data_IF_818633879784
#
_entry.id   IF_818633879784
#
_cell.length_a   1.000
_cell.length_b   1.000
_cell.length_c   1.000
_cell.angle_alpha   90.00
_cell.angle_beta   90.00
_cell.angle_gamma   90.00
#
_symmetry.space_group_name_H-M   'P 1'
#
loop_
_entity.id
_entity.type
_entity.pdbx_description
1 polymer ?
#
# COMPACT_ATOMS: atom_id res chain seq x y z
N UNK A 1 -6.56 39.22 35.15
CA UNK A 1 -5.87 38.86 36.32
C UNK A 1 -4.76 37.27 35.13
N UNK A 2 -3.75 37.41 34.52
CA UNK A 2 -3.05 36.80 33.89
C UNK A 2 -2.27 36.02 34.88
N UNK A 3 -2.09 35.02 35.48
CA UNK A 3 -2.03 34.17 35.99
C UNK A 3 -0.40 33.65 35.56
N UNK A 4 0.90 34.00 35.73
CA UNK A 4 1.60 33.15 36.10
C UNK A 4 1.97 31.52 35.82
N UNK A 5 1.88 31.15 35.04
CA UNK A 5 1.59 29.70 35.25
C UNK A 5 3.16 28.84 34.87
N UNK A 6 3.73 28.28 36.04
CA UNK A 6 5.21 28.11 35.98
C UNK A 6 5.07 26.97 34.76
N UNK A 7 6.53 26.88 33.86
CA UNK A 7 6.65 25.93 32.30
C UNK A 7 6.07 24.46 32.99
N UNK A 8 4.94 24.10 32.41
CA UNK A 8 4.81 22.52 33.16
C UNK A 8 5.20 21.56 31.95
N UNK A 9 5.82 20.90 31.94
CA UNK A 9 6.40 19.43 30.89
C UNK A 9 5.71 18.79 31.18
N UNK A 10 4.50 18.05 30.67
CA UNK A 10 3.83 17.21 30.20
C UNK A 10 4.74 15.71 30.65
N UNK A 11 3.81 14.69 31.08
CA UNK A 11 4.74 13.13 31.98
C UNK A 11 3.83 12.21 30.73
N UNK A 12 2.27 12.32 31.32
CA UNK A 12 1.46 11.82 30.49
C UNK A 12 1.45 11.50 29.14
N UNK A 13 0.80 11.49 28.37
CA UNK A 13 0.29 11.22 26.93
C UNK A 13 -1.34 11.99 27.33
N UNK A 14 -2.45 12.08 28.43
CA UNK A 14 -3.25 12.54 29.17
C UNK A 14 -2.80 14.16 29.55
N UNK A 15 -1.56 14.69 30.07
CA UNK A 15 -0.92 16.08 31.05
C UNK A 15 -1.27 16.31 28.77
N UNK A 16 -0.51 16.10 28.05
CA UNK A 16 -0.36 16.56 26.65
C UNK A 16 -1.56 17.00 26.29
N UNK A 17 -2.59 16.18 25.94
CA UNK A 17 -4.31 16.57 25.86
C UNK A 17 -4.38 17.63 26.09
N UNK A 18 -4.47 17.11 27.87
CA UNK A 18 -4.59 18.71 28.67
C UNK A 18 -4.54 19.62 27.95
N UNK A 19 -3.06 20.01 28.35
CA UNK A 19 -2.27 21.55 27.86
C UNK A 19 -2.97 21.70 26.03
N UNK A 20 -3.25 20.97 25.30
CA UNK A 20 -3.53 21.41 23.66
C UNK A 20 -5.10 21.63 24.20
N UNK A 21 -5.62 20.96 25.16
CA UNK A 21 -7.19 21.52 25.43
C UNK A 21 -7.11 22.60 26.32
N UNK A 22 -6.94 22.78 27.00
CA UNK A 22 -6.48 24.58 27.66
C UNK A 22 -6.27 25.60 27.09
N UNK A 23 -5.40 25.41 25.44
CA UNK A 23 -4.70 26.01 24.98
C UNK A 23 -5.92 26.43 23.70
N UNK A 24 -6.63 25.42 23.53
CA UNK A 24 -7.65 25.48 22.34
C UNK A 24 -9.04 26.36 23.10
N UNK A 25 -9.05 26.62 24.44
CA UNK A 25 -10.44 26.51 25.55
C UNK A 25 -9.73 28.22 26.00
N UNK A 26 -8.58 28.48 25.40
CA UNK A 26 -7.98 29.75 26.30
C UNK A 26 -8.97 30.92 25.25
N UNK A 27 -8.69 30.70 23.56
CA UNK A 27 -9.36 31.65 22.91
C UNK A 27 -10.51 30.18 21.76
N UNK A 28 -11.90 30.60 22.25
CA UNK A 28 -13.26 29.61 22.01
C UNK A 28 -13.61 30.01 20.87
N UNK A 29 -13.15 31.53 19.97
CA UNK A 29 -14.19 32.06 19.14
C UNK A 29 -12.73 32.05 18.27
N UNK A 30 -11.40 31.42 18.08
CA UNK A 30 -10.61 31.38 16.70
C UNK A 30 -10.97 29.39 16.56
N UNK A 31 -11.52 29.96 14.88
CA UNK A 31 -11.41 28.62 13.96
C UNK A 31 -10.16 27.67 14.28
N UNK A 32 -10.47 26.50 14.29
CA UNK A 32 -9.67 25.57 14.40
C UNK A 32 -8.84 25.11 13.46
N UNK A 33 -8.15 25.30 12.88
CA UNK A 33 -7.98 24.75 11.13
C UNK A 33 -7.03 23.03 11.17
N UNK A 34 -8.09 22.33 10.92
CA UNK A 34 -7.69 21.27 11.02
C UNK A 34 -6.93 20.78 9.45
N UNK A 35 -5.73 20.45 9.18
CA UNK A 35 -5.30 19.73 8.12
C UNK A 35 -5.89 18.85 7.16
N UNK A 36 -6.06 19.42 6.29
CA UNK A 36 -6.34 18.46 5.22
C UNK A 36 -4.84 17.28 4.85
N UNK A 37 -5.53 16.10 3.93
CA UNK A 37 -5.04 14.99 3.80
C UNK A 37 -3.64 15.51 2.80
N UNK A 38 -2.52 15.22 3.50
CA UNK A 38 -1.48 15.45 2.17
C UNK A 38 -1.71 15.49 0.69
N UNK A 39 -1.28 16.70 -0.33
CA UNK A 39 -1.65 16.01 -1.18
C UNK A 39 -0.74 15.09 -2.33
N UNK A 40 -0.58 14.28 -2.64
CA UNK A 40 0.19 13.85 -3.92
C UNK A 40 1.08 14.66 -4.60
N UNK A 41 2.50 14.30 -4.60
CA UNK A 41 3.87 15.38 -4.56
C UNK A 41 3.36 15.55 -6.30
N UNK A 42 2.61 16.53 -6.73
CA UNK A 42 2.87 17.36 -8.19
C UNK A 42 3.97 17.27 -8.86
N UNK A 43 4.75 16.70 -10.03
CA UNK A 43 5.30 16.57 -10.83
C UNK A 43 5.73 17.95 -11.18
N UNK A 44 6.47 18.86 -11.67
CA UNK A 44 7.34 19.77 -11.83
C UNK A 44 6.42 19.76 -13.53
N UNK A 45 5.68 21.18 -14.01
CA UNK A 45 5.23 21.22 -14.82
C UNK A 45 5.91 22.00 -15.70
N UNK A 46 6.01 21.49 -17.04
CA UNK A 46 6.50 22.26 -17.78
C UNK A 46 5.95 23.33 -18.77
N UNK A 47 6.77 24.47 -18.78
CA UNK A 47 5.95 25.86 -19.17
C UNK A 47 5.83 25.99 -20.95
N UNK A 48 4.45 26.39 -21.26
CA UNK A 48 3.95 26.02 -22.67
C UNK A 48 5.11 26.44 -23.30
N UNK A 49 5.69 28.07 -23.41
CA UNK A 49 6.62 28.70 -24.41
C UNK A 49 8.38 29.12 -23.78
N UNK A 50 8.37 29.09 -24.00
CA UNK A 50 10.32 29.36 -23.75
C UNK A 50 10.50 30.63 -24.59
N UNK A 51 10.37 31.64 -23.74
CA UNK A 51 11.03 32.85 -24.62
C UNK A 51 12.54 33.30 -24.49
N UNK A 52 13.57 32.87 -24.05
CA UNK A 52 14.55 32.55 -24.11
C UNK A 52 15.48 31.95 -25.13
N UNK A 53 15.23 31.39 -26.42
CA UNK A 53 15.29 30.09 -26.92
C UNK A 53 16.53 31.30 -28.16
N UNK A 54 17.55 30.89 -27.76
CA UNK A 54 18.97 31.33 -28.35
C UNK A 54 18.65 30.34 -29.76
N UNK A 55 19.53 31.39 -31.02
CA UNK A 55 18.78 30.26 -32.34
C UNK A 55 19.80 29.23 -32.70
N UNK A 56 19.36 28.28 -33.85
CA UNK A 56 19.84 26.95 -33.39
C UNK A 56 21.24 26.71 -33.72
N UNK A 57 22.07 27.54 -34.18
CA UNK A 57 23.18 27.49 -35.28
C UNK A 57 24.42 29.01 -33.97
N UNK A 58 23.60 28.97 -32.65
CA UNK A 58 23.97 29.93 -32.10
C UNK A 58 25.22 28.95 -31.09
N UNK A 59 26.50 29.71 -30.54
CA UNK A 59 27.51 28.34 -29.76
C UNK A 59 26.76 28.27 -28.73
N UNK A 60 27.54 27.10 -27.86
CA UNK A 60 27.06 27.26 -26.19
C UNK A 60 27.69 28.57 -25.30
N UNK A 61 26.73 29.18 -24.82
CA UNK A 61 26.79 29.88 -23.70
C UNK A 61 26.99 29.77 -22.54
N UNK A 62 27.44 30.62 -21.68
CA UNK A 62 28.44 30.45 -20.37
C UNK A 62 26.96 30.11 -19.54
N UNK A 63 25.66 30.62 -19.71
CA UNK A 63 24.80 29.93 -18.89
C UNK A 63 24.10 28.46 -19.63
N UNK A 64 24.45 27.82 -20.15
CA UNK A 64 23.57 26.49 -21.28
C UNK A 64 24.00 25.21 -20.08
N UNK A 65 25.20 25.18 -19.28
CA UNK A 65 25.52 24.25 -18.94
C UNK A 65 24.57 24.36 -17.58
N UNK A 66 24.05 25.69 -16.99
CA UNK A 66 22.99 25.44 -15.69
C UNK A 66 22.16 25.06 -16.25
N UNK A 67 21.52 25.38 -17.35
CA UNK A 67 20.36 25.17 -18.46
C UNK A 67 20.25 23.54 -18.04
N UNK A 68 20.80 22.69 -19.12
CA UNK A 68 20.90 21.08 -19.14
C UNK A 68 21.05 20.88 -17.52
N UNK A 69 21.71 21.29 -16.88
CA UNK A 69 21.60 20.54 -15.35
C UNK A 69 20.10 20.39 -14.62
N UNK A 70 20.00 21.49 -14.48
CA UNK A 70 18.50 21.86 -14.02
C UNK A 70 17.29 21.35 -14.94
N UNK A 71 17.54 21.15 -16.07
CA UNK A 71 16.22 20.30 -16.73
C UNK A 71 16.64 18.72 -16.95
N UNK A 72 18.07 18.18 -16.91
CA UNK A 72 18.47 17.42 -16.40
C UNK A 72 17.92 16.87 -15.27
N UNK A 73 17.82 16.80 -14.35
CA UNK A 73 17.47 17.15 -12.25
C UNK A 73 15.68 16.97 -12.45
N UNK A 74 14.99 17.95 -13.41
CA UNK A 74 13.50 17.96 -13.58
C UNK A 74 12.95 16.51 -14.32
N UNK A 75 13.97 16.57 -15.35
CA UNK A 75 13.82 14.85 -16.06
C UNK A 75 13.83 13.44 -15.34
N UNK A 76 14.59 13.86 -14.43
CA UNK A 76 15.24 12.58 -13.83
C UNK A 76 14.32 12.62 -12.80
N UNK A 77 13.72 13.45 -11.97
CA UNK A 77 12.79 13.21 -10.84
C UNK A 77 11.38 12.63 -11.86
N UNK A 78 11.29 13.57 -13.06
CA UNK A 78 9.70 13.10 -13.46
C UNK A 78 9.82 11.87 -13.73
N UNK A 79 10.98 11.48 -14.11
CA UNK A 79 11.11 9.67 -14.88
C UNK A 79 11.00 8.72 -13.39
N UNK A 80 11.66 9.17 -12.50
CA UNK A 80 11.25 8.44 -11.02
C UNK A 80 10.17 8.53 -10.36
N UNK A 81 9.28 9.53 -10.54
CA UNK A 81 7.90 9.61 -9.99
C UNK A 81 7.22 9.05 -11.13
N UNK A 82 7.43 8.27 -12.11
CA UNK A 82 6.63 7.93 -13.17
C UNK A 82 6.68 6.05 -13.11
N UNK A 83 7.99 5.94 -12.70
CA UNK A 83 8.37 4.69 -12.35
C UNK A 83 8.08 4.52 -10.82
N UNK A 84 7.98 4.79 -9.87
CA UNK A 84 6.90 5.11 -8.38
C UNK A 84 5.85 5.06 -8.81
N UNK A 85 5.12 5.51 -9.17
CA UNK A 85 3.68 5.61 -9.54
C UNK A 85 2.96 4.11 -10.07
N UNK A 86 3.92 3.97 -11.09
CA UNK A 86 3.24 2.17 -12.02
C UNK A 86 3.85 1.36 -11.09
N UNK A 87 5.12 1.14 -10.32
CA UNK A 87 4.87 0.16 -9.30
C UNK A 87 4.20 0.20 -8.32
N UNK A 88 3.63 1.17 -7.59
CA UNK A 88 2.30 1.71 -6.90
C UNK A 88 1.31 0.83 -7.65
N UNK A 89 0.89 1.40 -8.34
CA UNK A 89 -0.32 1.45 -8.96
C UNK A 89 -0.82 -0.41 -9.33
N UNK A 90 0.56 -1.10 -10.04
CA UNK A 90 0.38 -2.69 -9.83
C UNK A 90 0.51 -2.97 -8.45
N UNK A 91 0.88 -2.81 -7.75
CA UNK A 91 0.94 -3.19 -6.51
C UNK A 91 -0.41 -3.50 -5.34
N UNK A 92 -0.65 -2.13 -5.79
CA UNK A 92 -2.22 -1.53 -4.98
C UNK A 92 -3.43 -2.66 -6.15
N UNK A 93 -3.36 -2.60 -8.02
CA UNK A 93 -4.07 -3.90 -8.18
C UNK A 93 -4.08 -4.96 -8.32
N UNK A 94 -2.79 -5.71 -7.87
CA UNK A 94 -2.52 -7.20 -7.41
C UNK A 94 -3.35 -7.13 -5.72
N UNK A 95 -3.38 -6.03 -5.05
CA UNK A 95 -3.38 -6.40 -4.13
C UNK A 95 -5.35 -6.40 -3.96
N UNK A 96 -5.56 -5.82 -4.58
CA UNK A 96 -7.52 -5.16 -4.86
C UNK A 96 -7.61 -6.60 -5.05
N UNK A 97 -7.17 -7.09 -6.50
CA UNK A 97 -7.86 -8.54 -6.74
C UNK A 97 -7.53 -9.64 -6.18
N UNK A 98 -6.51 -9.53 -4.99
CA UNK A 98 -6.31 -11.01 -4.00
C UNK A 98 -7.34 -10.57 -2.93
N UNK A 99 -7.99 -9.51 -2.72
CA UNK A 99 -8.91 -8.84 -1.93
C UNK A 99 -10.53 -9.66 -2.15
N UNK A 100 -10.43 -8.99 -3.12
CA UNK A 100 -11.62 -9.56 -3.76
C UNK A 100 -11.98 -11.50 -4.53
N UNK A 101 -10.83 -11.75 -4.75
CA UNK A 101 -10.60 -13.02 -4.97
C UNK A 101 -11.47 -13.78 -3.40
N UNK A 102 -10.16 -13.25 -2.55
CA UNK A 102 -10.54 -13.83 -0.66
C UNK A 102 -11.90 -13.81 -0.24
N UNK A 103 -12.74 -12.17 -0.79
CA UNK A 103 -13.86 -11.90 -0.69
C UNK A 103 -14.93 -12.74 -0.96
N UNK A 104 -14.91 -13.37 -2.44
CA UNK A 104 -15.72 -14.21 -2.95
C UNK A 104 -15.96 -15.29 -2.51
N UNK A 105 -14.23 -15.82 -2.16
CA UNK A 105 -14.18 -17.31 -2.08
C UNK A 105 -15.06 -17.19 -0.06
N UNK A 106 -14.97 -16.94 0.72
CA UNK A 106 -15.59 -16.66 1.94
C UNK A 106 -17.41 -16.66 1.50
N UNK A 107 -17.54 -15.37 0.63
CA UNK A 107 -19.06 -15.23 0.37
C UNK A 107 -19.93 -16.79 -0.36
N UNK A 108 -18.70 -17.10 -1.36
CA UNK A 108 -19.69 -18.78 -1.82
C UNK A 108 -19.43 -19.66 -0.64
N UNK A 109 -18.63 -19.59 0.21
CA UNK A 109 -18.31 -20.49 1.23
C UNK A 109 -19.52 -20.44 2.48
N UNK A 110 -19.59 -19.43 2.73
CA UNK A 110 -20.70 -18.44 3.65
C UNK A 110 -21.98 -18.76 3.11
N UNK A 111 -22.33 -18.68 1.76
CA UNK A 111 -23.47 -18.75 0.45
C UNK A 111 -24.62 -20.09 1.00
N UNK A 112 -22.65 -21.23 0.68
CA UNK A 112 -23.10 -22.96 0.74
C UNK A 112 -24.08 -22.71 1.86
N UNK A 113 -23.11 -22.43 3.24
CA UNK A 113 -23.67 -22.88 4.70
C UNK A 113 -25.06 -22.19 4.94
N UNK A 114 -25.33 -21.06 4.50
CA UNK A 114 -26.51 -19.82 4.56
C UNK A 114 -27.61 -21.03 4.02
N UNK A 115 -27.60 -21.79 2.49
CA UNK A 115 -28.63 -22.16 1.94
C UNK A 115 -28.82 -23.48 2.70
N UNK A 116 -27.74 -24.21 3.17
CA UNK A 116 -27.93 -25.20 4.53
C UNK A 116 -28.78 -25.29 5.14
N UNK A 117 -28.36 -24.31 6.28
CA UNK A 117 -28.98 -24.06 7.23
C UNK A 117 -30.52 -23.63 6.72
N UNK A 118 -31.06 -22.59 5.90
CA UNK A 118 -32.26 -22.16 5.44
C UNK A 118 -33.01 -23.31 4.87
N UNK A 119 -33.00 -24.32 4.34
CA UNK A 119 -33.02 -25.60 3.79
C UNK A 119 -33.36 -26.56 4.96
N UNK A 120 -32.37 -26.61 6.00
CA UNK A 120 -33.32 -27.44 7.25
C UNK A 120 -34.14 -26.82 8.23
N UNK A 121 -34.14 -24.97 8.46
CA UNK A 121 -35.11 -24.26 8.60
C UNK A 121 -36.86 -24.61 8.20
N UNK A 122 -36.79 -24.53 6.99
CA UNK A 122 -37.92 -24.71 6.29
C UNK A 122 -38.64 -26.38 7.00
N UNK A 123 -37.26 -27.60 6.57
CA UNK A 123 -37.60 -28.88 6.99
C UNK A 123 -38.54 -28.87 7.54
N UNK A 124 -37.56 -28.28 9.20
CA UNK A 124 -38.12 -27.94 10.61
C UNK A 124 -39.45 -27.21 10.90
N UNK A 125 -39.81 -26.47 9.89
CA UNK A 125 -41.16 -25.68 9.87
C UNK A 125 -42.14 -26.53 9.29
N UNK A 126 -41.83 -26.98 8.32
CA UNK A 126 -43.06 -28.17 7.66
C UNK A 126 -43.07 -29.26 8.75
N UNK A 127 -42.07 -29.43 8.99
CA UNK A 127 -42.73 -31.17 10.35
C UNK A 127 -43.31 -30.48 10.96
N UNK A 128 -43.15 -29.52 11.48
CA UNK A 128 -43.92 -28.74 12.77
C UNK A 128 -45.00 -28.64 12.86
N UNK A 129 -45.16 -27.76 11.62
CA UNK A 129 -46.97 -27.69 10.68
C UNK A 129 -47.81 -28.55 10.76
N UNK A 130 -47.18 -29.87 10.18
CA UNK A 130 -47.68 -31.24 9.97
C UNK A 130 -48.02 -32.14 11.55
N UNK A 131 -47.62 -31.88 12.63
CA UNK A 131 -47.53 -31.98 13.90
C UNK A 131 -46.79 -33.46 14.42
N UNK A 132 -46.10 -33.64 13.45
CA UNK A 132 -45.00 -34.61 13.30
C UNK A 132 -44.11 -34.56 14.73
N UNK A 133 -43.79 -33.41 14.95
CA UNK A 133 -42.26 -32.69 15.88
C UNK A 133 -43.17 -33.01 17.51
N UNK A 134 -44.03 -33.63 17.73
CA UNK A 134 -44.33 -33.78 19.27
C UNK A 134 -44.46 -35.09 19.76
N UNK A 135 -43.63 -36.24 19.28
CA UNK A 135 -43.82 -37.44 19.29
C UNK A 135 -42.25 -38.09 19.61
N UNK A 136 -41.49 -37.61 19.11
CA UNK A 136 -40.29 -38.02 19.52
C UNK A 136 -38.88 -37.30 20.82
N UNK A 137 -40.06 -37.61 21.74
CA UNK A 137 -39.17 -37.25 23.28
C UNK A 137 -37.92 -37.88 23.41
N UNK A 138 -36.87 -37.94 23.50
CA UNK A 138 -35.85 -37.99 24.24
C UNK A 138 -34.77 -39.33 23.90
N UNK A 139 -34.65 -39.39 22.65
CA UNK A 139 -33.30 -40.23 22.09
C UNK A 139 -32.17 -40.28 20.87
N UNK A 140 -32.75 -39.42 19.92
CA UNK A 140 -31.76 -38.95 18.95
C UNK A 140 -30.49 -37.90 18.86
N UNK A 141 -30.32 -37.60 19.30
CA UNK A 141 -29.37 -36.23 19.51
C UNK A 141 -27.68 -37.00 19.53
N UNK A 142 -27.47 -38.15 18.96
CA UNK A 142 -26.14 -38.47 18.60
C UNK A 142 -25.48 -38.41 16.90
N UNK A 143 -26.66 -39.04 16.46
CA UNK A 143 -26.69 -39.35 14.75
C UNK A 143 -27.48 -38.02 13.76
N UNK A 144 -26.55 -37.60 13.34
CA UNK A 144 -26.59 -36.42 12.16
C UNK A 144 -25.70 -35.37 11.61
N UNK A 145 -24.22 -35.93 12.27
CA UNK A 145 -23.06 -34.81 12.26
C UNK A 145 -21.86 -34.89 11.14
N UNK A 146 -22.49 -36.75 10.14
CA UNK A 146 -21.93 -36.79 9.26
C UNK A 146 -22.26 -36.61 8.22
N UNK A 147 -22.28 -35.47 7.71
CA UNK A 147 -21.81 -35.27 6.13
C UNK A 147 -20.59 -34.49 5.68
N UNK A 148 -19.82 -34.88 5.93
CA UNK A 148 -18.40 -34.57 5.19
C UNK A 148 -18.30 -34.89 4.08
N UNK A 149 -18.65 -33.63 2.96
CA UNK A 149 -18.31 -33.92 1.67
C UNK A 149 -17.06 -32.78 1.39
N UNK A 150 -15.64 -33.14 1.23
CA UNK A 150 -14.56 -32.27 0.86
C UNK A 150 -14.16 -32.29 -0.27
N UNK A 151 -15.07 -31.07 -0.69
CA UNK A 151 -13.88 -30.56 -1.77
C UNK A 151 -12.86 -30.19 -1.45
N UNK A 152 -11.91 -30.60 -1.32
CA UNK A 152 -10.56 -30.82 -1.14
C UNK A 152 -10.31 -30.27 -2.92
N UNK A 153 -10.09 -29.13 -4.09
CA UNK A 153 -9.89 -28.65 -4.57
C UNK A 153 -7.98 -28.51 -5.06
N UNK A 154 -7.41 -29.20 -4.51
CA UNK A 154 -5.97 -29.42 -4.75
C UNK A 154 -5.34 -28.60 -5.76
N UNK A 155 -4.90 -27.80 -5.75
CA UNK A 155 -4.41 -26.97 -7.25
C UNK A 155 -2.93 -26.30 -6.26
N UNK A 156 -2.00 -27.25 -6.32
CA UNK A 156 -0.74 -26.97 -6.13
C UNK A 156 -0.11 -27.12 -7.54
N UNK A 157 -0.29 -25.38 -7.72
CA UNK A 157 1.13 -24.61 -8.54
C UNK A 157 1.45 -23.69 -8.54
N UNK A 158 2.06 -23.24 -7.56
CA UNK A 158 3.31 -22.47 -7.68
C UNK A 158 4.27 -22.21 -6.88
N UNK A 159 5.19 -23.61 -7.20
CA UNK A 159 6.34 -23.26 -6.39
C UNK A 159 7.38 -21.74 -5.99
N UNK A 160 6.81 -21.01 -5.15
CA UNK A 160 8.42 -20.05 -4.66
C UNK A 160 9.36 -20.69 -3.99
N UNK A 161 10.00 -21.49 -4.22
CA UNK A 161 11.42 -21.87 -3.56
C UNK A 161 11.78 -20.17 -2.69
N UNK A 162 12.06 -20.35 -1.46
CA UNK A 162 12.86 -19.58 -0.78
C UNK A 162 13.92 -20.66 -0.82
N UNK A 163 15.13 -20.02 -1.80
CA UNK A 163 16.15 -20.49 -1.53
C UNK A 163 17.16 -19.67 -0.43
N UNK A 164 16.77 -20.11 0.90
CA UNK A 164 17.64 -18.99 1.90
C UNK A 164 19.18 -19.52 1.29
N UNK A 165 20.24 -18.80 0.32
CA UNK A 165 21.13 -18.03 0.42
C UNK A 165 21.58 -16.93 0.66
N UNK A 166 22.14 -17.13 1.85
CA UNK A 166 23.03 -16.02 2.09
C UNK A 166 23.94 -14.91 1.46
N UNK A 167 23.20 -13.81 1.26
CA UNK A 167 24.39 -12.92 0.46
C UNK A 167 24.20 -11.58 1.28
N UNK A 168 25.45 -11.55 1.83
CA UNK A 168 26.21 -10.67 2.37
C UNK A 168 26.39 -9.56 1.46
N UNK A 169 26.62 -7.90 1.74
CA UNK A 169 26.45 -6.77 1.27
C UNK A 169 27.59 -7.00 0.41
N UNK A 170 26.98 -6.65 -1.10
CA UNK A 170 27.74 -5.87 -2.19
C UNK A 170 28.41 -4.78 -1.96
N UNK A 171 29.40 -4.92 -1.99
CA UNK A 171 30.59 -3.43 -1.98
C UNK A 171 30.46 -2.70 -3.23
N UNK A 172 30.99 -1.47 -3.58
CA UNK A 172 30.99 -0.62 -4.34
C UNK A 172 31.92 -1.58 -5.58
N UNK A 173 31.68 -1.45 -6.95
CA UNK A 173 32.97 -0.99 -7.64
C UNK A 173 33.99 -0.52 -7.57
N UNK A 174 35.23 -1.09 -6.83
CA UNK A 174 36.61 -0.55 -6.93
C UNK A 174 36.97 -0.12 -7.91
N UNK A 175 37.52 1.34 -8.18
CA UNK A 175 38.30 2.05 -9.28
C UNK A 175 39.74 0.95 -9.58
N UNK A 176 40.17 0.21 -9.34
CA UNK A 176 40.97 -0.56 -9.94
C UNK A 176 40.82 -1.05 -11.36
N UNK A 177 39.58 -1.57 -11.96
CA UNK A 177 39.19 -2.53 -12.78
C UNK A 177 38.96 -1.29 -13.76
N UNK A 178 38.32 -0.26 -13.76
CA UNK A 178 38.39 0.49 -15.05
C UNK A 178 39.36 0.97 -15.78
N UNK A 179 40.79 1.05 -15.00
CA UNK A 179 42.13 1.31 -15.16
C UNK A 179 42.56 0.54 -16.13
N UNK A 180 42.37 -0.79 -16.18
CA UNK A 180 43.05 -2.13 -17.17
C UNK A 180 42.49 -2.08 -18.17
N UNK A 181 40.93 -1.78 -18.66
CA UNK A 181 40.58 -2.12 -19.58
C UNK A 181 40.86 -0.49 -20.21
N UNK A 182 41.02 0.72 -19.87
CA UNK A 182 41.86 2.24 -20.53
C UNK A 182 43.21 1.45 -21.30
N UNK A 183 43.69 0.71 -20.14
CA UNK A 183 45.48 0.70 -20.86
C UNK A 183 45.18 -0.62 -21.63
N UNK A 184 44.34 -1.83 -21.96
CA UNK A 184 44.10 -2.11 -22.94
C UNK A 184 43.68 -1.61 -24.23
N UNK A 185 42.73 -1.01 -24.15
CA UNK A 185 42.31 -0.17 -25.25
C UNK A 185 43.53 1.09 -25.80
N UNK A 186 44.24 1.39 -24.87
CA UNK A 186 45.28 2.68 -25.44
C UNK A 186 46.70 1.52 -25.74
N UNK A 187 46.64 0.47 -26.10
CA UNK A 187 47.74 -0.63 -26.33
C UNK A 187 47.24 -0.89 -28.35
N UNK A 188 46.22 -0.99 -28.79
CA UNK A 188 45.22 -1.33 -29.90
C UNK A 188 45.39 -0.15 -30.50
N UNK A 189 46.15 1.11 -30.46
CA UNK A 189 46.04 2.55 -31.16
C UNK A 189 46.69 2.73 -31.52
N UNK A 190 48.19 1.85 -31.97
CA UNK A 190 49.24 2.34 -32.43
C UNK A 190 49.69 1.11 -33.56
#
# INVERSE_FOLDING_TARGET
MNSEQKPFVPKTPIDFQKLKLERLMANPEKPVIIPEMPKEKKGFTVPEFVRNVMGSSAGAGSGEFHVYRHLRRKEYTRQKMIEEKGEKERLDEEFHRKMEENQRMIEEKTAKKRIKRLKRKEKLKKLKAEGLLKRKGKQDEKENNSEEDSSENESSNSESEKDTSEKQPVAEPSESNRENEKRELSKSII
#
